data_IF_374807461417
#
_entry.id   IF_374807461417
#
_cell.length_a   1.000
_cell.length_b   1.000
_cell.length_c   1.000
_cell.angle_alpha   90.00
_cell.angle_beta   90.00
_cell.angle_gamma   90.00
#
_symmetry.space_group_name_H-M   'P 1'
#
loop_
_entity.id
_entity.type
_entity.pdbx_description
1 polymer ?
#
# COMPACT_ATOMS: atom_id res chain seq x y z
N UNK A 1 -30.70 71.24 5.68
CA UNK A 1 -31.94 71.85 4.84
C UNK A 1 -31.90 70.83 3.50
N UNK A 2 -32.68 69.49 3.69
CA UNK A 2 -33.76 69.31 3.00
C UNK A 2 -33.88 69.27 1.54
N UNK A 3 -33.75 67.57 0.93
CA UNK A 3 -34.88 67.18 0.69
C UNK A 3 -34.54 65.92 0.24
N UNK A 4 -34.73 64.67 0.56
CA UNK A 4 -35.21 62.97 -0.40
C UNK A 4 -36.09 62.97 -1.86
N UNK A 5 -35.72 62.19 -2.61
CA UNK A 5 -36.64 61.77 -3.32
C UNK A 5 -35.73 60.42 -3.45
N UNK A 6 -36.79 59.37 -3.46
CA UNK A 6 -36.72 57.85 -3.70
C UNK A 6 -37.51 57.01 -4.51
N UNK A 7 -36.19 56.56 -4.87
CA UNK A 7 -37.12 56.15 -6.32
C UNK A 7 -37.59 54.32 -6.37
N UNK A 8 -38.60 53.94 -6.09
CA UNK A 8 -38.73 52.61 -6.12
C UNK A 8 -38.52 52.30 -7.53
N UNK A 9 -37.88 51.11 -7.70
CA UNK A 9 -37.40 50.00 -9.01
C UNK A 9 -38.38 49.04 -8.77
N UNK A 10 -38.68 48.79 -9.51
CA UNK A 10 -39.93 47.87 -10.07
C UNK A 10 -39.56 46.27 -9.61
N UNK A 11 -40.72 45.22 -9.61
CA UNK A 11 -40.62 44.07 -9.67
C UNK A 11 -40.58 43.58 -10.83
N UNK A 12 -39.78 43.08 -11.23
CA UNK A 12 -39.99 41.94 -12.64
C UNK A 12 -40.37 40.65 -12.47
N UNK A 13 -41.20 40.21 -12.68
CA UNK A 13 -42.03 38.78 -12.47
C UNK A 13 -41.50 38.60 -13.86
N UNK A 14 -41.18 37.21 -13.82
CA UNK A 14 -41.13 36.52 -15.41
C UNK A 14 -41.94 35.51 -15.42
N UNK A 15 -43.04 35.02 -16.18
CA UNK A 15 -43.73 33.83 -16.21
C UNK A 15 -43.09 32.69 -16.94
N UNK A 16 -43.93 31.56 -15.81
CA UNK A 16 -43.40 30.32 -16.33
C UNK A 16 -44.35 29.34 -16.97
N UNK A 17 -43.34 28.67 -17.98
CA UNK A 17 -44.39 28.14 -19.60
C UNK A 17 -43.17 27.03 -19.64
N UNK A 18 -43.89 25.54 -19.89
CA UNK A 18 -45.09 24.87 -20.40
C UNK A 18 -44.08 23.54 -20.31
N UNK A 19 -45.05 22.79 -19.80
CA UNK A 19 -44.83 21.14 -20.31
C UNK A 19 -45.05 20.96 -21.65
N UNK A 20 -43.94 20.06 -22.22
CA UNK A 20 -44.72 19.52 -23.31
C UNK A 20 -44.22 18.37 -23.41
N UNK A 21 -44.97 17.11 -23.36
CA UNK A 21 -45.50 15.56 -23.21
C UNK A 21 -45.42 15.52 -24.47
N UNK A 22 -44.93 14.78 -25.37
CA UNK A 22 -44.69 13.82 -26.73
C UNK A 22 -44.15 12.73 -26.54
N UNK A 23 -44.65 11.04 -26.45
CA UNK A 23 -44.65 10.30 -26.56
C UNK A 23 -44.26 9.62 -27.95
N UNK A 24 -43.49 8.75 -27.66
CA UNK A 24 -43.51 6.89 -28.34
C UNK A 24 -43.51 7.03 -29.88
N UNK A 25 -42.78 6.58 -30.00
CA UNK A 25 -42.39 5.34 -31.32
C UNK A 25 -41.57 4.34 -31.38
N UNK A 26 -41.72 3.27 -31.47
CA UNK A 26 -41.20 2.21 -31.65
C UNK A 26 -39.59 2.03 -32.31
N UNK A 27 -38.50 1.14 -31.85
CA UNK A 27 -38.25 -0.26 -32.49
C UNK A 27 -37.31 0.10 -33.64
N UNK A 28 -35.57 -0.03 -33.15
CA UNK A 28 -34.81 -1.59 -33.67
C UNK A 28 -33.48 -1.65 -33.01
N UNK A 29 -32.89 -2.67 -33.12
CA UNK A 29 -32.09 -3.66 -32.21
C UNK A 29 -30.93 -3.55 -32.78
N UNK A 30 -30.00 -3.27 -31.50
CA UNK A 30 -28.76 -3.64 -31.53
C UNK A 30 -28.08 -3.71 -30.35
N UNK A 31 -27.48 -5.16 -30.04
CA UNK A 31 -26.92 -5.38 -28.52
C UNK A 31 -25.45 -5.01 -28.79
N UNK A 32 -25.38 -4.29 -27.38
CA UNK A 32 -24.05 -4.16 -26.96
C UNK A 32 -23.83 -3.95 -25.71
N UNK A 33 -23.12 -4.86 -25.25
CA UNK A 33 -22.98 -5.40 -23.77
C UNK A 33 -22.85 -3.77 -22.80
N UNK A 34 -23.41 -3.68 -21.68
CA UNK A 34 -23.39 -3.28 -20.25
C UNK A 34 -23.02 -4.47 -19.42
N UNK A 35 -21.73 -4.58 -18.45
CA UNK A 35 -21.47 -4.95 -17.17
C UNK A 35 -22.41 -4.87 -16.43
N UNK A 36 -23.28 -5.62 -16.24
CA UNK A 36 -24.29 -6.14 -15.14
C UNK A 36 -23.35 -6.01 -13.89
N UNK A 37 -23.15 -5.04 -13.09
CA UNK A 37 -23.00 -5.11 -11.72
C UNK A 37 -23.91 -5.52 -10.82
N UNK A 38 -23.45 -6.86 -10.54
CA UNK A 38 -24.51 -7.63 -9.73
C UNK A 38 -23.97 -7.34 -8.28
N UNK A 39 -25.76 -7.10 -7.35
CA UNK A 39 -25.01 -7.39 -5.93
C UNK A 39 -25.06 -8.28 -5.37
N UNK A 40 -23.52 -9.03 -4.76
CA UNK A 40 -22.76 -9.50 -4.42
C UNK A 40 -23.96 -10.84 -3.72
N UNK A 41 -23.87 -12.32 -4.27
CA UNK A 41 -24.80 -12.78 -3.74
C UNK A 41 -24.03 -13.54 -2.87
N UNK A 42 -24.28 -14.42 -1.38
CA UNK A 42 -23.34 -14.67 -0.17
C UNK A 42 -22.79 -15.98 -1.32
N UNK A 43 -21.62 -16.38 -1.12
CA UNK A 43 -20.88 -17.50 -1.75
C UNK A 43 -21.64 -18.86 -0.96
N UNK A 44 -21.76 -20.30 -1.57
CA UNK A 44 -22.42 -21.30 -1.26
C UNK A 44 -21.42 -21.92 -0.49
N UNK A 45 -22.25 -22.39 0.37
CA UNK A 45 -21.76 -23.21 1.59
C UNK A 45 -20.58 -23.81 1.46
N UNK A 46 -19.18 -23.86 1.57
CA UNK A 46 -18.14 -24.61 2.02
C UNK A 46 -18.28 -26.37 2.50
N UNK A 47 -18.36 -27.03 2.74
CA UNK A 47 -18.16 -28.86 2.83
C UNK A 47 -17.96 -28.58 4.81
N UNK A 48 -19.39 -28.48 4.99
CA UNK A 48 -19.58 -29.10 6.47
C UNK A 48 -18.25 -30.31 7.07
N UNK A 49 -16.69 -29.54 6.74
CA UNK A 49 -15.97 -30.16 8.03
C UNK A 49 -16.25 -30.15 9.27
N UNK A 50 -17.19 -31.10 10.18
CA UNK A 50 -17.99 -30.93 11.34
C UNK A 50 -16.69 -30.11 12.28
N UNK A 51 -17.44 -29.01 12.57
CA UNK A 51 -16.59 -28.48 13.55
C UNK A 51 -17.15 -28.99 15.10
N UNK A 52 -16.77 -30.44 15.32
CA UNK A 52 -16.97 -30.44 16.60
C UNK A 52 -16.20 -30.01 17.69
N UNK A 53 -17.01 -28.58 18.15
CA UNK A 53 -16.77 -28.59 19.47
C UNK A 53 -15.62 -29.59 20.14
N UNK A 54 -14.29 -29.54 20.68
CA UNK A 54 -13.95 -30.60 22.27
C UNK A 54 -15.06 -29.95 23.20
N UNK A 55 -15.89 -30.82 23.75
CA UNK A 55 -16.50 -30.39 24.75
C UNK A 55 -15.03 -30.37 25.91
N UNK A 56 -15.23 -29.41 27.00
CA UNK A 56 -14.78 -29.34 28.00
C UNK A 56 -15.07 -30.69 28.82
N UNK A 57 -14.33 -31.97 28.53
CA UNK A 57 -14.33 -32.91 29.41
C UNK A 57 -12.64 -32.56 30.10
N UNK A 58 -13.61 -32.32 31.64
CA UNK A 58 -12.26 -32.20 32.81
C UNK A 58 -11.54 -33.06 32.54
N UNK A 59 -10.25 -33.00 32.32
CA UNK A 59 -9.27 -33.36 32.20
C UNK A 59 -9.25 -33.94 33.64
N UNK A 60 -9.10 -34.33 34.98
CA UNK A 60 -9.20 -35.24 36.04
C UNK A 60 -7.58 -35.42 35.87
N UNK A 61 -6.81 -34.45 36.52
CA UNK A 61 -5.36 -34.77 36.44
C UNK A 61 -5.15 -35.87 37.49
N UNK A 62 -4.22 -37.06 36.77
CA UNK A 62 -3.87 -38.37 37.51
C UNK A 62 -2.92 -38.27 38.12
N UNK A 63 -3.66 -36.75 39.05
CA UNK A 63 -2.32 -37.47 40.45
C UNK A 63 -2.27 -38.66 41.32
N UNK A 64 -0.98 -39.95 40.20
CA UNK A 64 -1.00 -40.64 40.69
C UNK A 64 -0.31 -40.44 42.83
N UNK A 65 -1.22 -40.78 43.50
CA UNK A 65 -1.03 -40.70 44.80
C UNK A 65 0.52 -41.75 45.30
N UNK A 66 1.53 -40.86 45.58
CA UNK A 66 2.52 -41.39 46.43
C UNK A 66 1.80 -42.00 47.20
N UNK A 67 1.22 -43.57 47.73
CA UNK A 67 1.03 -44.57 49.44
C UNK A 67 2.46 -44.92 48.87
N UNK A 68 3.17 -44.47 50.48
CA UNK A 68 3.65 -44.62 51.21
C UNK A 68 3.08 -46.07 51.99
N UNK A 69 3.10 -47.18 51.76
CA UNK A 69 2.85 -48.07 52.39
C UNK A 69 3.72 -48.94 52.11
N UNK A 70 4.40 -49.49 53.76
CA UNK A 70 5.12 -50.66 53.95
C UNK A 70 5.15 -52.00 53.16
N UNK A 71 5.69 -52.87 53.05
CA UNK A 71 6.06 -53.98 52.28
C UNK A 71 5.06 -55.09 53.65
N UNK A 72 3.95 -55.52 53.46
CA UNK A 72 3.24 -56.66 54.30
C UNK A 72 3.72 -57.84 53.30
N UNK A 73 4.33 -58.64 53.98
CA UNK A 73 5.13 -60.24 53.77
C UNK A 73 3.81 -61.09 53.70
N UNK A 74 3.03 -61.10 53.53
CA UNK A 74 1.88 -62.26 53.04
C UNK A 74 0.28 -61.92 52.14
N UNK A 75 0.92 -61.93 50.37
CA UNK A 75 -0.13 -62.25 49.39
C UNK A 75 0.78 -63.00 48.09
N UNK A 76 0.09 -64.02 48.07
CA UNK A 76 0.33 -65.15 47.47
C UNK A 76 -0.52 -64.33 45.52
N UNK A 77 0.54 -64.85 44.71
CA UNK A 77 0.14 -63.89 43.40
C UNK A 77 -0.59 -65.04 42.17
N UNK A 78 -2.43 -63.97 42.67
CA UNK A 78 -3.21 -64.17 42.16
C UNK A 78 -2.96 -63.45 40.45
N UNK A 79 -2.59 -64.43 39.70
CA UNK A 79 -2.95 -64.41 38.10
C UNK A 79 -2.96 -62.92 37.94
N UNK A 80 -1.97 -62.23 37.65
CA UNK A 80 -2.18 -61.04 36.75
C UNK A 80 -1.29 -62.07 34.86
N UNK A 81 -2.98 -61.73 34.40
CA UNK A 81 -3.29 -62.09 33.32
C UNK A 81 -2.52 -61.97 32.19
N UNK A 82 -1.45 -62.52 31.48
CA UNK A 82 -1.20 -62.13 30.26
C UNK A 82 -1.48 -61.16 29.39
N UNK A 83 -2.61 -60.80 29.12
CA UNK A 83 -3.21 -60.18 28.21
C UNK A 83 -3.50 -59.05 28.58
N UNK A 84 -3.89 -58.55 30.16
CA UNK A 84 -4.26 -57.06 30.44
C UNK A 84 -2.44 -56.49 30.44
N UNK A 85 -1.14 -57.17 30.90
CA UNK A 85 -0.15 -57.08 30.24
C UNK A 85 0.11 -56.27 29.08
N UNK A 86 -0.28 -57.12 28.58
CA UNK A 86 0.16 -56.85 26.70
C UNK A 86 -0.66 -56.04 26.22
N UNK A 87 -2.09 -56.09 26.60
CA UNK A 87 -3.07 -54.49 26.25
C UNK A 87 -2.50 -53.49 26.87
N UNK A 88 -1.97 -53.32 28.20
CA UNK A 88 -1.25 -52.06 28.50
C UNK A 88 -0.40 -51.81 28.08
N UNK A 89 0.73 -52.77 27.67
CA UNK A 89 1.85 -52.41 26.81
C UNK A 89 1.62 -52.16 25.36
N UNK A 90 0.93 -52.20 24.62
CA UNK A 90 0.09 -52.10 23.55
C UNK A 90 -0.13 -50.47 23.49
N UNK A 91 -0.75 -49.98 24.64
CA UNK A 91 -0.91 -48.96 24.49
C UNK A 91 0.01 -47.91 25.19
N UNK A 92 0.56 -48.32 25.83
CA UNK A 92 2.53 -47.81 25.55
C UNK A 92 2.95 -47.53 24.49
N UNK A 93 2.87 -48.34 24.02
CA UNK A 93 3.68 -48.13 22.46
C UNK A 93 2.53 -47.57 21.50
N UNK A 94 1.04 -47.49 20.96
CA UNK A 94 0.43 -46.36 20.70
C UNK A 94 0.82 -44.98 21.06
N UNK A 95 1.02 -44.83 23.12
CA UNK A 95 1.42 -43.67 23.30
C UNK A 95 2.79 -42.91 22.48
N UNK A 96 3.69 -43.91 23.18
CA UNK A 96 5.13 -43.68 22.13
C UNK A 96 5.22 -43.13 20.79
N UNK A 97 3.83 -43.86 20.31
CA UNK A 97 4.15 -43.60 18.46
C UNK A 97 3.35 -42.22 18.61
N UNK A 98 2.33 -41.61 19.41
CA UNK A 98 1.51 -40.44 19.37
C UNK A 98 2.49 -39.06 19.77
N UNK A 99 3.60 -39.95 20.50
CA UNK A 99 4.63 -38.56 21.09
C UNK A 99 5.32 -38.14 19.99
N UNK A 100 6.28 -39.48 19.59
CA UNK A 100 6.82 -38.96 18.59
C UNK A 100 6.58 -38.13 17.80
N UNK A 101 5.20 -38.65 16.96
CA UNK A 101 4.16 -37.46 15.97
C UNK A 101 4.91 -36.18 16.35
N UNK A 102 3.99 -35.85 17.62
CA UNK A 102 3.83 -34.38 18.28
C UNK A 102 5.36 -34.02 17.92
N UNK A 103 6.37 -34.48 18.74
CA UNK A 103 7.78 -34.28 18.77
C UNK A 103 8.31 -33.49 17.36
N UNK A 104 7.65 -34.78 15.99
CA UNK A 104 8.14 -34.72 14.65
C UNK A 104 7.82 -33.24 14.41
N UNK A 105 6.31 -33.10 14.28
CA UNK A 105 5.57 -31.59 14.25
C UNK A 105 6.13 -30.21 15.21
N UNK A 106 7.35 -30.80 15.99
CA UNK A 106 7.78 -29.31 17.23
C UNK A 106 8.04 -28.13 16.49
N UNK A 107 7.77 -26.84 16.58
CA UNK A 107 8.13 -25.74 16.00
C UNK A 107 9.40 -25.58 16.77
N UNK A 108 10.34 -24.82 15.87
CA UNK A 108 11.93 -24.28 16.07
C UNK A 108 11.70 -23.22 17.61
N UNK A 109 12.34 -23.20 18.18
CA UNK A 109 12.41 -22.71 19.19
C UNK A 109 12.35 -20.76 18.87
N UNK A 110 12.69 -20.61 17.33
CA UNK A 110 12.53 -19.36 17.17
C UNK A 110 11.17 -19.34 16.53
N UNK A 111 11.12 -19.97 16.02
CA UNK A 111 9.31 -19.98 15.10
C UNK A 111 8.61 -19.37 16.62
N UNK A 112 8.82 -20.04 17.57
CA UNK A 112 7.73 -19.79 18.75
C UNK A 112 7.94 -18.50 19.14
N UNK A 113 9.75 -18.18 19.22
CA UNK A 113 9.60 -16.01 19.32
C UNK A 113 9.00 -15.30 18.34
N UNK A 114 9.34 -15.54 17.17
CA UNK A 114 8.70 -15.18 16.47
C UNK A 114 7.13 -15.11 16.21
N UNK A 115 6.70 -15.86 16.26
CA UNK A 115 4.83 -15.65 17.10
C UNK A 115 4.71 -14.79 18.14
N UNK A 116 5.39 -14.76 18.74
CA UNK A 116 5.52 -14.19 20.48
C UNK A 116 4.79 -14.99 21.84
N UNK A 117 5.22 -16.29 20.90
CA UNK A 117 4.53 -17.68 22.20
C UNK A 117 5.68 -17.79 23.12
N UNK A 118 6.76 -17.10 23.16
CA UNK A 118 7.74 -17.30 23.92
C UNK A 118 8.44 -15.89 23.82
N UNK A 119 8.89 -15.15 25.23
CA UNK A 119 9.09 -13.96 25.14
C UNK A 119 10.68 -13.76 24.68
N UNK A 120 11.19 -12.60 23.99
CA UNK A 120 12.41 -12.36 23.45
C UNK A 120 13.26 -11.88 24.71
N UNK A 121 14.25 -12.58 25.30
CA UNK A 121 15.00 -12.63 26.20
C UNK A 121 16.86 -11.45 26.25
N UNK A 122 17.26 -10.78 26.74
CA UNK A 122 18.28 -10.01 26.09
C UNK A 122 19.41 -10.79 26.05
N UNK A 123 19.64 -12.07 26.31
CA UNK A 123 20.80 -13.44 26.03
C UNK A 123 20.72 -13.89 24.41
N UNK A 124 19.59 -13.39 23.62
CA UNK A 124 19.38 -13.73 22.31
C UNK A 124 20.17 -12.47 21.48
N UNK A 125 21.07 -12.46 21.85
CA UNK A 125 22.26 -10.89 21.12
C UNK A 125 22.84 -12.26 20.02
N UNK A 126 22.48 -11.65 18.80
CA UNK A 126 22.67 -12.46 17.36
C UNK A 126 24.06 -12.69 17.39
N UNK A 127 24.28 -13.51 17.41
CA UNK A 127 25.27 -14.63 17.29
C UNK A 127 25.32 -15.57 16.29
N UNK A 128 24.96 -15.21 14.72
CA UNK A 128 25.62 -16.32 13.65
C UNK A 128 26.43 -15.37 13.58
N UNK A 129 27.58 -15.45 13.82
CA UNK A 129 28.63 -16.01 12.95
C UNK A 129 28.89 -16.04 11.43
N UNK A 130 29.14 -15.39 10.48
CA UNK A 130 28.32 -15.82 8.89
C UNK A 130 29.31 -17.01 8.30
N UNK A 131 28.44 -17.46 7.59
CA UNK A 131 29.15 -18.32 6.36
C UNK A 131 28.52 -17.70 5.45
N UNK A 132 29.64 -16.97 4.03
CA UNK A 132 29.40 -16.05 3.08
C UNK A 132 28.88 -17.63 2.07
N UNK A 133 27.86 -17.73 1.45
CA UNK A 133 27.83 -18.41 -0.24
C UNK A 133 26.64 -19.18 0.31
N UNK A 134 25.19 -18.48 0.24
CA UNK A 134 24.21 -19.36 -0.59
C UNK A 134 22.99 -18.63 -0.21
N UNK A 135 22.28 -18.12 -1.55
CA UNK A 135 21.67 -17.11 -2.02
C UNK A 135 20.05 -17.74 -1.04
N UNK A 136 19.54 -16.05 -0.85
CA UNK A 136 18.07 -15.80 -0.63
C UNK A 136 17.58 -16.38 0.38
N UNK A 137 17.40 -16.66 1.90
CA UNK A 137 16.57 -16.52 2.94
C UNK A 137 16.36 -15.01 3.34
N UNK A 138 15.83 -14.52 3.65
CA UNK A 138 15.67 -13.10 4.26
C UNK A 138 15.89 -13.57 6.21
N UNK A 139 16.69 -12.89 6.54
CA UNK A 139 17.50 -13.21 7.79
C UNK A 139 15.58 -12.71 8.69
N UNK A 140 15.23 -13.70 8.95
CA UNK A 140 14.17 -13.29 10.20
C UNK A 140 15.13 -12.90 11.24
N UNK A 141 15.26 -11.56 11.16
CA UNK A 141 15.67 -10.69 12.45
C UNK A 141 14.83 -10.59 12.98
N UNK A 142 14.99 -11.47 15.06
CA UNK A 142 14.45 -11.56 16.12
C UNK A 142 14.89 -9.64 16.60
N UNK A 143 14.17 -8.88 16.69
CA UNK A 143 14.37 -7.73 17.00
C UNK A 143 13.36 -8.00 18.27
N UNK A 144 14.12 -7.42 19.19
CA UNK A 144 13.38 -7.46 20.56
C UNK A 144 12.37 -6.08 20.75
N UNK A 145 11.35 -5.81 20.93
CA UNK A 145 10.43 -5.20 20.59
C UNK A 145 10.58 -4.39 21.37
N UNK A 146 10.94 -2.84 20.99
CA UNK A 146 11.20 -1.49 22.35
C UNK A 146 10.09 -1.74 23.68
N UNK A 147 10.76 -1.16 24.57
CA UNK A 147 10.02 -1.39 25.73
C UNK A 147 8.64 -0.66 25.62
N UNK A 148 7.89 -1.33 26.43
CA UNK A 148 6.45 -0.46 26.31
C UNK A 148 5.98 1.41 26.53
N UNK A 149 7.57 1.25 27.88
CA UNK A 149 7.56 2.80 27.93
C UNK A 149 8.24 3.65 26.86
N UNK A 150 9.29 3.01 26.01
CA UNK A 150 10.08 3.89 24.82
C UNK A 150 8.54 3.84 23.99
N UNK A 151 8.07 2.97 23.20
CA UNK A 151 7.09 3.19 22.31
C UNK A 151 5.96 4.05 23.03
N UNK A 152 5.49 3.87 24.70
CA UNK A 152 4.58 5.33 24.89
C UNK A 152 5.51 6.68 24.52
N UNK A 153 6.47 6.46 24.82
CA UNK A 153 7.07 7.56 25.06
C UNK A 153 7.52 8.49 23.20
N UNK A 154 7.80 7.77 22.46
CA UNK A 154 7.57 7.85 20.95
C UNK A 154 6.55 8.14 20.48
N UNK A 155 5.01 7.46 20.91
CA UNK A 155 3.88 7.75 20.53
C UNK A 155 3.55 9.15 20.78
N UNK A 156 3.84 9.29 22.28
CA UNK A 156 3.68 10.72 22.60
C UNK A 156 4.43 12.30 21.59
N UNK A 157 5.57 11.84 20.82
CA UNK A 157 5.97 12.46 20.18
C UNK A 157 5.70 12.47 18.59
N UNK A 158 5.29 11.47 17.78
CA UNK A 158 4.32 11.49 16.92
C UNK A 158 3.66 12.48 17.16
N UNK A 159 2.21 12.10 18.78
CA UNK A 159 0.92 12.75 18.74
C UNK A 159 1.31 14.56 18.76
N UNK A 160 2.76 14.74 19.41
CA UNK A 160 2.64 16.41 19.46
C UNK A 160 3.28 17.06 18.16
N UNK A 161 3.54 16.25 16.86
CA UNK A 161 3.78 16.45 15.47
C UNK A 161 2.73 16.51 14.78
N UNK A 162 1.78 15.78 15.09
CA UNK A 162 0.80 15.39 14.02
C UNK A 162 0.46 16.52 13.48
N UNK A 163 -0.28 15.93 11.97
CA UNK A 163 -0.23 17.28 10.69
C UNK A 163 -1.73 17.16 10.84
N UNK A 164 -2.28 18.95 10.34
CA UNK A 164 -3.70 18.63 10.46
C UNK A 164 -4.40 18.20 9.24
N UNK A 165 -5.30 17.95 9.35
CA UNK A 165 -6.57 17.19 8.09
C UNK A 165 -6.17 18.21 6.93
N UNK A 166 -6.07 19.29 6.70
CA UNK A 166 -5.91 20.35 5.75
C UNK A 166 -4.69 20.36 5.72
N UNK A 167 -3.48 20.53 6.13
CA UNK A 167 -2.50 20.29 5.43
C UNK A 167 -1.83 18.97 4.80
N UNK A 168 -2.34 17.81 5.08
CA UNK A 168 -2.76 16.43 4.84
C UNK A 168 -3.48 16.98 3.39
N UNK A 169 -4.50 17.59 3.24
CA UNK A 169 -5.10 17.84 2.44
C UNK A 169 -4.47 18.69 0.74
N UNK A 170 -3.48 19.26 1.49
CA UNK A 170 -2.85 20.51 0.36
C UNK A 170 -1.54 19.55 0.01
N UNK A 171 -1.45 19.06 0.74
CA UNK A 171 -0.08 18.06 0.59
C UNK A 171 -0.80 16.73 -0.19
N UNK A 172 -1.83 16.58 -0.39
CA UNK A 172 -2.75 15.69 -1.62
C UNK A 172 -2.34 14.07 -1.01
N UNK A 173 -2.04 14.27 -0.17
CA UNK A 173 -1.94 12.97 0.75
C UNK A 173 -3.22 12.47 1.22
N UNK A 174 -4.14 12.92 1.64
CA UNK A 174 -5.34 13.21 1.99
C UNK A 174 -6.60 13.88 0.66
N UNK A 175 -7.18 13.14 -0.09
CA UNK A 175 -8.54 13.54 -0.55
C UNK A 175 -9.27 14.52 -0.11
N UNK A 176 -9.55 15.81 -1.24
CA UNK A 176 -10.55 16.85 -0.74
C UNK A 176 -12.36 15.99 -0.32
N UNK A 177 -12.56 15.05 0.52
CA UNK A 177 -13.64 15.14 0.19
C UNK A 177 -14.34 15.52 1.53
N UNK A 178 -15.41 16.30 1.03
CA UNK A 178 -16.42 17.09 1.49
C UNK A 178 -17.74 16.18 2.07
N UNK A 179 -17.23 15.63 3.01
CA UNK A 179 -18.77 14.71 3.61
C UNK A 179 -18.61 13.25 2.61
N UNK A 180 -18.09 12.66 2.10
CA UNK A 180 -18.55 11.72 1.33
C UNK A 180 -17.56 10.26 1.97
N UNK A 181 -17.95 9.02 2.03
CA UNK A 181 -17.38 8.21 2.82
C UNK A 181 -15.83 7.56 2.67
N UNK A 182 -15.20 7.42 3.48
CA UNK A 182 -13.89 7.01 2.58
C UNK A 182 -13.76 5.64 2.14
N UNK A 183 -15.19 4.78 1.77
CA UNK A 183 -15.21 3.45 0.75
C UNK A 183 -15.59 3.95 -0.55
N UNK A 184 -16.33 5.44 -0.70
CA UNK A 184 -17.12 6.14 -2.12
C UNK A 184 -15.64 6.41 -2.35
N UNK A 185 -14.95 7.43 -1.48
CA UNK A 185 -13.58 8.69 -2.17
C UNK A 185 -12.90 8.05 -3.20
N UNK A 186 -12.77 6.69 -3.41
CA UNK A 186 -11.56 6.27 -4.92
C UNK A 186 -13.18 6.46 -6.11
N UNK A 187 -13.93 5.93 -6.12
CA UNK A 187 -14.92 5.92 -6.77
C UNK A 187 -15.13 7.62 -7.24
N UNK A 188 -15.47 8.30 -6.46
CA UNK A 188 -15.95 9.55 -6.56
C UNK A 188 -14.16 10.38 -7.68
N UNK A 189 -13.17 10.16 -6.88
CA UNK A 189 -12.27 10.70 -7.87
C UNK A 189 -11.67 9.74 -9.03
N UNK A 190 -12.22 8.87 -9.60
CA UNK A 190 -12.27 8.42 -10.86
C UNK A 190 -13.60 8.75 -12.02
N UNK A 191 -14.81 9.37 -10.88
CA UNK A 191 -15.92 9.97 -11.58
C UNK A 191 -15.16 11.40 -12.28
N UNK A 192 -14.47 12.03 -11.24
CA UNK A 192 -14.05 13.39 -11.07
C UNK A 192 -13.02 13.46 -11.86
N UNK A 193 -12.12 12.74 -12.45
CA UNK A 193 -11.20 12.46 -13.43
C UNK A 193 -11.89 12.04 -15.27
N UNK A 194 -12.66 11.48 -14.80
CA UNK A 194 -13.74 10.99 -16.08
C UNK A 194 -14.39 12.58 -16.65
N UNK A 195 -15.35 13.11 -15.77
CA UNK A 195 -15.75 14.47 -16.24
C UNK A 195 -14.88 15.51 -16.59
N UNK A 196 -13.40 15.51 -16.11
CA UNK A 196 -12.40 16.81 -16.15
C UNK A 196 -12.18 16.05 -17.71
N UNK A 197 -11.72 14.58 -17.87
CA UNK A 197 -11.04 14.33 -19.37
C UNK A 197 -12.49 14.54 -20.42
N UNK A 198 -13.74 14.63 -20.63
CA UNK A 198 -14.56 15.01 -21.20
C UNK A 198 -14.75 16.64 -21.37
N UNK A 199 -14.62 17.19 -20.44
CA UNK A 199 -14.43 18.11 -21.03
C UNK A 199 -13.42 18.86 -21.37
N UNK A 200 -12.30 18.53 -21.07
CA UNK A 200 -11.49 18.90 -21.42
C UNK A 200 -11.30 18.04 -23.19
N UNK A 201 -11.51 17.33 -23.57
CA UNK A 201 -12.19 17.13 -24.67
C UNK A 201 -12.72 17.87 -25.40
N UNK A 202 -13.57 18.28 -24.89
CA UNK A 202 -14.82 18.92 -25.52
C UNK A 202 -14.01 20.11 -26.00
N UNK A 203 -13.65 21.28 -25.04
CA UNK A 203 -12.34 22.09 -25.27
C UNK A 203 -11.55 22.25 -26.19
N UNK A 204 -10.85 20.62 -26.56
CA UNK A 204 -9.45 20.36 -27.33
C UNK A 204 -10.37 20.08 -28.51
N UNK A 205 -11.72 20.02 -28.83
CA UNK A 205 -12.58 19.56 -29.94
C UNK A 205 -12.65 21.08 -30.93
N UNK A 206 -13.39 21.48 -29.67
CA UNK A 206 -13.54 23.48 -29.85
C UNK A 206 -12.64 24.39 -30.01
N UNK A 207 -11.17 23.84 -30.31
CA UNK A 207 -10.24 24.57 -30.62
C UNK A 207 -10.05 25.34 -32.17
N UNK A 208 -9.86 26.19 -32.14
CA UNK A 208 -10.34 27.61 -33.11
C UNK A 208 -9.11 26.99 -33.85
N UNK A 209 -9.03 27.50 -35.12
CA UNK A 209 -8.08 27.47 -36.34
C UNK A 209 -7.30 28.19 -36.10
N UNK A 210 -5.75 28.34 -36.46
CA UNK A 210 -5.21 29.49 -36.31
C UNK A 210 -5.99 31.10 -36.74
N UNK A 211 -5.99 30.63 -38.50
CA UNK A 211 -7.08 31.73 -39.08
C UNK A 211 -8.33 32.35 -38.49
N UNK A 212 -8.79 31.33 -37.38
CA UNK A 212 -9.90 31.98 -37.10
C UNK A 212 -9.19 32.74 -35.28
N UNK A 213 -8.00 32.74 -35.03
CA UNK A 213 -7.49 33.09 -33.89
C UNK A 213 -7.26 34.50 -34.13
N UNK A 214 -6.72 34.86 -35.28
CA UNK A 214 -6.24 36.29 -35.81
C UNK A 214 -7.95 37.60 -35.73
N UNK A 215 -8.51 36.62 -36.25
CA UNK A 215 -9.81 37.30 -36.77
C UNK A 215 -10.40 37.36 -35.45
N UNK A 216 -10.96 36.70 -33.92
CA UNK A 216 -11.81 36.68 -33.20
C UNK A 216 -10.77 37.03 -31.51
N UNK A 217 -10.05 36.46 -31.88
CA UNK A 217 -8.90 36.21 -30.39
C UNK A 217 -8.41 37.56 -30.77
N UNK A 218 -7.80 38.47 -31.51
CA UNK A 218 -7.39 39.86 -31.38
C UNK A 218 -5.80 39.67 -31.35
N UNK A 219 -5.18 38.12 -31.80
CA UNK A 219 -3.84 37.99 -31.86
C UNK A 219 -3.30 38.58 -33.25
N UNK A 220 -2.87 39.64 -33.32
CA UNK A 220 -1.91 40.27 -34.23
C UNK A 220 -0.02 40.34 -34.32
N UNK A 221 0.08 39.51 -35.42
CA UNK A 221 1.41 39.52 -35.65
C UNK A 221 1.94 41.00 -36.27
N UNK A 222 2.72 41.61 -35.26
CA UNK A 222 3.53 42.90 -36.02
C UNK A 222 4.95 42.56 -37.06
N UNK A 223 4.87 42.63 -37.97
CA UNK A 223 5.61 42.34 -39.27
C UNK A 223 7.03 42.72 -38.79
N UNK A 224 7.36 43.76 -37.60
CA UNK A 224 8.58 44.26 -37.25
C UNK A 224 8.91 43.94 -35.89
N UNK A 225 9.97 42.96 -35.17
CA UNK A 225 9.95 42.65 -33.76
C UNK A 225 10.78 43.42 -33.07
N UNK A 226 10.57 44.51 -32.32
CA UNK A 226 10.99 45.64 -31.73
C UNK A 226 12.73 44.63 -30.68
N UNK A 227 13.22 44.21 -31.36
CA UNK A 227 13.90 43.34 -30.54
C UNK A 227 15.27 44.68 -29.49
N UNK A 228 14.27 44.62 -28.40
CA UNK A 228 14.50 45.45 -26.79
C UNK A 228 15.94 44.47 -26.64
N UNK A 229 17.27 44.94 -26.67
CA UNK A 229 18.64 44.00 -25.74
C UNK A 229 17.95 44.18 -23.82
N UNK A 230 17.55 43.07 -23.80
CA UNK A 230 16.54 42.71 -22.31
C UNK A 230 18.00 42.94 -21.21
N UNK A 231 19.01 43.04 -22.02
CA UNK A 231 20.35 43.33 -20.58
C UNK A 231 21.47 43.55 -21.73
N UNK A 232 22.10 44.76 -20.89
CA UNK A 232 22.87 45.44 -21.68
C UNK A 232 24.26 43.77 -22.19
N UNK A 233 24.91 43.98 -23.08
CA UNK A 233 26.18 42.84 -23.02
C UNK A 233 27.09 42.68 -21.73
N UNK A 234 27.23 43.70 -21.07
CA UNK A 234 27.67 43.64 -19.47
C UNK A 234 26.85 43.03 -18.58
N UNK A 235 25.49 42.94 -18.82
CA UNK A 235 24.38 42.01 -17.62
C UNK A 235 24.21 41.08 -17.80
N UNK A 236 24.34 40.70 -19.57
CA UNK A 236 23.99 39.02 -19.60
C UNK A 236 25.36 38.82 -20.61
N UNK A 237 26.46 38.08 -19.93
CA UNK A 237 27.90 37.71 -20.22
C UNK A 237 27.50 35.90 -20.57
N UNK A 238 27.21 35.57 -21.57
CA UNK A 238 26.85 34.22 -22.15
C UNK A 238 27.88 33.56 -22.05
N UNK A 239 29.27 34.35 -22.04
CA UNK A 239 30.60 33.47 -21.48
C UNK A 239 30.57 32.39 -20.74
N UNK A 240 31.57 31.45 -21.20
CA UNK A 240 31.12 30.40 -19.83
C UNK A 240 32.03 31.15 -18.83
N UNK A 241 31.85 31.06 -17.30
CA UNK A 241 32.36 31.32 -16.63
C UNK A 241 34.21 30.92 -16.53
N UNK A 242 34.54 31.83 -16.42
CA UNK A 242 36.34 31.93 -16.79
C UNK A 242 36.63 30.65 -15.00
N UNK A 243 35.85 30.53 -13.88
CA UNK A 243 35.94 29.15 -13.17
C UNK A 243 34.98 27.88 -13.48
N UNK A 244 34.57 27.70 -14.59
CA UNK A 244 33.59 26.73 -14.79
C UNK A 244 34.38 25.31 -14.32
N UNK A 245 33.47 24.76 -13.65
CA UNK A 245 34.02 23.25 -13.28
C UNK A 245 35.25 22.42 -14.41
N UNK A 246 34.66 22.33 -15.39
CA UNK A 246 35.43 21.55 -16.54
C UNK A 246 36.47 22.00 -16.82
N UNK A 247 36.98 23.15 -16.16
CA UNK A 247 38.80 23.69 -16.48
C UNK A 247 39.40 23.34 -15.48
N UNK A 248 38.37 22.75 -14.01
CA UNK A 248 39.72 22.31 -13.36
C UNK A 248 39.39 20.69 -13.07
N UNK A 249 39.11 20.14 -13.73
CA UNK A 249 38.60 18.73 -13.87
C UNK A 249 40.23 17.99 -14.60
N UNK A 250 40.99 17.20 -13.43
CA UNK A 250 41.71 16.42 -13.96
C UNK A 250 41.50 15.37 -14.96
N UNK A 251 42.24 14.52 -15.71
CA UNK A 251 42.00 13.56 -16.41
C UNK A 251 41.47 12.41 -15.98
N UNK A 252 42.09 11.90 -14.76
CA UNK A 252 41.62 10.87 -13.57
C UNK A 252 39.85 11.37 -13.45
N UNK A 253 39.76 12.66 -12.81
CA UNK A 253 37.74 12.97 -12.70
C UNK A 253 36.65 12.99 -13.98
N UNK A 254 38.08 12.86 -15.07
CA UNK A 254 37.43 12.69 -16.01
C UNK A 254 36.77 11.59 -16.14
N UNK A 255 37.85 10.34 -16.09
CA UNK A 255 37.57 9.14 -16.63
C UNK A 255 36.55 8.82 -15.79
N UNK A 256 36.45 8.87 -14.27
CA UNK A 256 35.72 8.37 -13.25
C UNK A 256 34.05 9.24 -13.40
N UNK A 257 33.75 10.22 -13.81
CA UNK A 257 32.55 11.08 -14.05
C UNK A 257 31.94 9.41 -15.56
N UNK A 258 33.40 9.92 -16.38
CA UNK A 258 32.56 9.31 -17.51
C UNK A 258 32.23 7.97 -16.95
N UNK A 259 32.76 7.07 -16.65
CA UNK A 259 32.25 5.42 -16.12
C UNK A 259 31.65 5.45 -15.26
N UNK A 260 31.35 6.68 -14.48
CA UNK A 260 29.80 6.53 -13.44
C UNK A 260 28.63 6.77 -14.21
N UNK A 261 28.84 7.59 -15.38
CA UNK A 261 27.56 8.39 -16.35
C UNK A 261 27.27 7.31 -17.15
N UNK A 262 28.22 6.21 -17.72
CA UNK A 262 27.68 5.36 -18.40
C UNK A 262 27.86 3.75 -17.63
N UNK A 263 27.12 4.17 -16.43
CA UNK A 263 27.06 2.82 -15.51
C UNK A 263 25.43 2.88 -15.30
N UNK A 264 25.15 4.69 -14.54
CA UNK A 264 24.21 4.48 -14.52
C UNK A 264 23.36 4.98 -15.72
N UNK A 265 23.41 4.72 -17.10
CA UNK A 265 22.78 4.84 -18.10
C UNK A 265 22.07 3.04 -19.05
N UNK A 266 23.03 3.09 -17.71
CA UNK A 266 23.25 1.06 -18.32
C UNK A 266 22.22 0.47 -17.46
N UNK A 267 21.91 0.40 -16.17
CA UNK A 267 21.82 -0.18 -15.38
C UNK A 267 20.87 0.64 -14.67
N UNK A 268 20.53 1.97 -14.35
CA UNK A 268 19.47 2.67 -13.62
C UNK A 268 18.34 3.67 -14.65
N UNK A 269 18.82 3.95 -15.59
CA UNK A 269 18.53 4.62 -16.19
C UNK A 269 17.03 3.99 -17.73
N UNK A 270 16.05 3.92 -17.14
CA UNK A 270 15.12 2.98 -17.64
C UNK A 270 14.55 3.77 -18.91
N UNK A 271 15.46 2.69 -20.07
CA UNK A 271 15.08 2.84 -21.89
C UNK A 271 13.96 2.14 -22.13
N UNK A 272 12.96 2.37 -23.28
CA UNK A 272 12.63 2.05 -24.36
C UNK A 272 12.95 0.92 -24.49
N UNK A 273 12.99 -0.54 -24.80
CA UNK A 273 14.04 -1.54 -25.25
C UNK A 273 14.23 -1.20 -26.97
N UNK A 274 13.09 -0.60 -27.90
CA UNK A 274 13.15 -0.15 -29.13
C UNK A 274 14.35 0.94 -29.42
N UNK A 275 14.63 1.65 -28.49
CA UNK A 275 15.74 2.91 -27.86
C UNK A 275 17.02 2.64 -27.91
N UNK A 276 17.44 1.12 -26.99
CA UNK A 276 18.60 0.81 -26.70
C UNK A 276 19.31 0.83 -27.54
N UNK A 277 19.45 0.50 -28.92
CA UNK A 277 20.19 0.38 -30.19
C UNK A 277 21.11 1.79 -29.99
N UNK A 278 20.73 3.63 -30.05
CA UNK A 278 20.51 4.35 -29.99
C UNK A 278 21.29 5.01 -28.87
N UNK A 279 21.41 3.62 -27.39
CA UNK A 279 22.50 4.35 -26.23
C UNK A 279 23.67 4.44 -26.94
N UNK A 280 24.93 4.95 -26.64
CA UNK A 280 25.95 4.69 -26.76
C UNK A 280 26.64 4.94 -25.65
N UNK A 281 27.31 3.90 -24.88
CA UNK A 281 28.56 3.87 -23.53
C UNK A 281 29.97 4.33 -24.22
N UNK A 282 30.95 4.70 -23.73
CA UNK A 282 32.00 5.42 -24.12
C UNK A 282 33.36 5.68 -22.84
#
# INVERSE_FOLDING_TARGET
MASDTQTMDALKAVPATAAATHGSAAAETAASLVPRIVPNAPMPDGVEAARRSPSLQSYSASSTPTTDTMPDENALPESDSMEERASAASDKEKEKERLAARLGRRPSKVDLKLRNIIRVDSSDSIATVGKPGTIQEEPLVLHQPPSIKERSSQLKGCLKKRPERTELVEKNILKEVNNVDASLTATADQLKRAQLTDTLNSHLAARPMPAEVTSKLGIKFDETVEVLPTFRKTEYNRKPDTNATFRKLTPRMKMEIREELNQFKKNEMSVHEQSLQNTAFH
#
